data_IF_325938182014
#
_entry.id   IF_325938182014
#
_cell.length_a   1.000
_cell.length_b   1.000
_cell.length_c   1.000
_cell.angle_alpha   90.00
_cell.angle_beta   90.00
_cell.angle_gamma   90.00
#
_symmetry.space_group_name_H-M   'P 1'
#
loop_
_entity.id
_entity.type
_entity.pdbx_description
1 polymer ?
#
# COMPACT_ATOMS: atom_id res chain seq x y z
N UNK A 1 15.84 9.27 -7.24
CA UNK A 1 14.58 8.06 -6.91
C UNK A 1 13.74 8.45 -7.89
N UNK A 2 12.95 7.01 -8.18
CA UNK A 2 11.76 7.58 -8.85
C UNK A 2 11.06 8.66 -8.07
N UNK A 3 10.13 9.42 -9.44
CA UNK A 3 8.71 10.20 -8.27
C UNK A 3 8.31 9.38 -7.83
N UNK A 4 7.86 9.20 -5.92
CA UNK A 4 6.34 9.19 -5.54
C UNK A 4 5.23 9.49 -6.17
N UNK A 5 4.48 8.73 -6.53
CA UNK A 5 3.25 9.42 -7.05
C UNK A 5 2.43 9.26 -6.26
N UNK A 6 1.57 10.87 -5.57
CA UNK A 6 1.14 11.19 -4.35
C UNK A 6 -0.40 11.32 -5.06
N UNK A 7 -1.06 10.53 -6.06
CA UNK A 7 -2.47 10.19 -6.52
C UNK A 7 -2.79 9.57 -5.79
N UNK A 8 -4.20 9.34 -5.36
CA UNK A 8 -5.08 8.83 -4.78
C UNK A 8 -5.52 7.58 -5.90
N UNK A 9 -5.01 6.44 -5.31
CA UNK A 9 -5.79 5.42 -5.89
C UNK A 9 -7.40 5.36 -6.25
N UNK A 10 -7.73 4.36 -6.60
CA UNK A 10 -9.03 3.38 -6.71
C UNK A 10 -9.06 3.19 -5.38
N UNK A 11 -10.27 3.83 -4.61
CA UNK A 11 -10.56 3.49 -3.12
C UNK A 11 -10.55 2.35 -2.50
N UNK A 12 -9.78 1.11 -3.38
CA UNK A 12 -9.43 -0.27 -3.32
C UNK A 12 -8.05 0.09 -2.58
N UNK A 13 -7.50 0.52 -2.55
CA UNK A 13 -6.04 0.96 -2.27
C UNK A 13 -5.85 1.98 -1.11
N UNK A 14 -4.84 2.12 -0.33
CA UNK A 14 -4.51 3.38 0.44
C UNK A 14 -3.59 4.31 -0.53
N UNK A 15 -3.93 5.76 -0.32
CA UNK A 15 -3.11 6.40 -0.87
C UNK A 15 -1.93 6.74 0.19
N UNK A 16 -1.06 7.49 -0.59
CA UNK A 16 0.32 7.90 0.22
C UNK A 16 -0.06 8.32 1.49
N UNK A 17 -0.96 9.45 1.84
CA UNK A 17 -1.00 10.31 3.07
C UNK A 17 -1.55 9.32 4.22
N UNK A 18 -2.54 8.08 3.65
CA UNK A 18 -2.95 7.35 4.40
C UNK A 18 -1.89 6.12 5.13
N UNK A 19 -0.56 5.87 4.00
CA UNK A 19 0.37 5.19 4.20
C UNK A 19 1.11 5.60 5.67
N UNK A 20 1.39 7.09 5.28
CA UNK A 20 1.85 7.88 6.45
C UNK A 20 1.75 8.01 7.60
N UNK A 21 0.46 8.60 7.16
CA UNK A 21 -0.70 8.09 8.68
C UNK A 21 -0.61 6.27 9.73
N UNK A 22 -0.40 5.38 8.75
CA UNK A 22 -0.41 4.02 8.86
C UNK A 22 1.28 4.18 10.08
N UNK A 23 1.92 4.42 9.40
CA UNK A 23 2.99 4.23 9.79
C UNK A 23 3.79 5.06 10.91
N UNK A 24 2.54 6.58 11.62
CA UNK A 24 3.11 7.16 12.34
C UNK A 24 2.09 6.50 13.37
N UNK A 25 0.50 5.69 13.22
CA UNK A 25 0.32 5.04 14.25
C UNK A 25 0.55 3.98 14.78
N UNK A 26 1.47 2.95 13.65
CA UNK A 26 2.46 1.74 14.11
C UNK A 26 3.43 2.03 14.96
N UNK A 27 4.24 3.65 14.87
CA UNK A 27 5.43 3.64 15.59
C UNK A 27 5.03 3.86 16.84
N UNK A 28 3.53 4.66 17.32
CA UNK A 28 2.89 5.23 18.13
C UNK A 28 2.55 3.47 18.71
N UNK A 29 2.44 2.31 18.47
CA UNK A 29 1.96 1.10 19.11
C UNK A 29 0.69 1.08 18.92
N UNK A 30 -0.24 1.95 17.94
CA UNK A 30 -1.42 1.10 17.69
C UNK A 30 -1.77 0.11 16.52
N UNK A 31 -2.96 -0.48 17.75
CA UNK A 31 -3.50 -1.87 17.16
C UNK A 31 -4.17 -1.46 15.38
N UNK A 32 -4.37 -2.49 14.75
CA UNK A 32 -4.80 -2.50 13.29
C UNK A 32 -6.35 -1.99 13.26
N UNK A 33 -7.11 -2.47 14.28
CA UNK A 33 -9.02 -1.67 14.77
C UNK A 33 -8.63 -0.33 14.60
N UNK A 34 -7.41 0.33 15.47
CA UNK A 34 -7.48 1.41 16.07
C UNK A 34 -6.85 2.55 14.67
N UNK A 35 -6.19 2.08 13.90
CA UNK A 35 -5.61 3.29 13.05
C UNK A 35 -7.02 2.76 11.82
N UNK A 36 -7.31 1.94 11.82
CA UNK A 36 -8.93 1.59 10.96
C UNK A 36 -9.66 2.45 10.93
N UNK A 37 -10.41 2.72 12.04
CA UNK A 37 -10.90 3.49 12.51
C UNK A 37 -10.82 5.51 12.11
N UNK A 38 -9.19 5.27 12.57
CA UNK A 38 -8.60 6.56 12.12
C UNK A 38 -8.62 7.03 10.92
N UNK A 39 -8.17 6.13 10.10
CA UNK A 39 -8.33 6.46 8.41
C UNK A 39 -9.79 6.15 7.78
N UNK A 40 -10.59 5.60 8.50
CA UNK A 40 -12.31 5.64 7.58
C UNK A 40 -11.52 4.46 7.07
N UNK A 41 -10.91 3.41 7.14
CA UNK A 41 -11.07 2.26 5.95
C UNK A 41 -11.37 1.26 7.11
N UNK A 42 -11.48 -0.11 6.05
CA UNK A 42 -11.93 -1.31 6.97
C UNK A 42 -10.72 -2.05 7.28
N UNK A 43 -10.97 -2.41 8.90
CA UNK A 43 -9.50 -3.19 9.33
C UNK A 43 -8.84 -4.25 8.10
N UNK A 44 -9.64 -4.55 7.31
CA UNK A 44 -9.33 -6.11 6.26
C UNK A 44 -8.08 -4.81 5.63
N UNK A 45 -8.35 -4.08 4.76
CA UNK A 45 -7.94 -2.74 4.24
C UNK A 45 -6.46 -2.92 5.08
N UNK A 46 -6.26 -2.44 6.10
CA UNK A 46 -4.83 -2.04 7.15
C UNK A 46 -4.53 -3.34 7.10
N UNK A 47 -5.26 -4.31 7.66
CA UNK A 47 -4.61 -5.63 7.38
C UNK A 47 -3.61 -6.33 6.43
N UNK A 48 -4.31 -6.22 5.11
CA UNK A 48 -4.41 -6.58 3.73
C UNK A 48 -2.16 -5.55 3.22
N UNK A 49 -2.82 -4.24 3.63
CA UNK A 49 -1.61 -3.42 3.55
C UNK A 49 -0.39 -3.84 4.27
N UNK A 50 -0.51 -3.99 5.33
CA UNK A 50 0.71 -4.42 6.26
C UNK A 50 1.45 -5.51 5.87
N UNK A 51 0.11 -6.48 6.00
CA UNK A 51 0.83 -8.05 5.60
C UNK A 51 1.80 -7.93 4.14
N UNK A 52 1.22 -7.19 3.31
CA UNK A 52 1.45 -7.01 1.40
C UNK A 52 3.00 -6.13 1.69
N UNK A 53 2.92 -5.31 2.35
CA UNK A 53 3.99 -3.89 2.27
C UNK A 53 4.81 -3.47 3.49
N UNK A 54 4.74 -4.31 4.71
CA UNK A 54 6.29 -4.32 5.75
C UNK A 54 7.15 -4.54 5.48
N UNK A 55 7.93 -4.02 5.13
CA UNK A 55 9.50 -3.87 5.00
C UNK A 55 10.24 -4.55 6.26
N UNK A 56 10.67 -6.06 5.72
CA UNK A 56 12.50 -6.01 6.30
C UNK A 56 13.14 -6.45 6.02
N UNK A 57 13.54 -4.83 5.96
CA UNK A 57 14.91 -4.54 5.50
C UNK A 57 15.41 -4.46 7.28
N UNK A 58 16.59 -4.96 7.57
CA UNK A 58 17.50 -5.08 8.58
C UNK A 58 16.57 -5.84 9.78
N UNK A 59 16.05 -7.07 9.46
CA UNK A 59 15.35 -7.68 10.60
C UNK A 59 14.46 -7.33 11.44
N UNK A 60 14.06 -6.20 11.77
CA UNK A 60 13.06 -5.16 12.45
C UNK A 60 11.58 -5.50 11.09
N UNK A 61 10.45 -5.52 11.92
CA UNK A 61 8.82 -5.33 10.77
C UNK A 61 9.07 -3.75 11.35
N UNK A 62 9.19 -2.90 10.76
CA UNK A 62 9.22 -1.43 10.96
C UNK A 62 8.50 -1.12 9.51
N UNK A 63 7.17 -0.68 9.75
CA UNK A 63 6.58 -0.08 8.45
C UNK A 63 6.54 1.24 7.77
N UNK A 64 7.54 1.70 6.67
CA UNK A 64 7.96 2.56 5.85
C UNK A 64 6.91 2.75 4.34
N UNK A 65 5.94 4.24 4.83
CA UNK A 65 5.45 4.60 4.00
C UNK A 65 5.94 4.47 2.31
N UNK A 66 6.99 5.36 2.28
CA UNK A 66 7.87 5.20 0.85
C UNK A 66 8.36 3.87 0.43
N UNK A 67 8.57 2.76 0.96
CA UNK A 67 8.73 1.61 0.74
C UNK A 67 7.23 0.78 0.46
N UNK A 68 6.62 0.93 1.54
CA UNK A 68 5.16 0.34 0.95
C UNK A 68 4.50 0.87 -0.57
N UNK A 69 5.07 2.47 -0.52
CA UNK A 69 4.81 2.95 -1.55
C UNK A 69 5.13 2.80 -3.15
N UNK A 70 6.27 2.61 -3.31
CA UNK A 70 7.26 2.02 -4.02
C UNK A 70 6.94 0.53 -4.86
N UNK A 71 6.67 -0.26 -3.46
CA UNK A 71 6.39 -2.09 -3.31
C UNK A 71 5.07 -1.71 -3.85
N UNK A 72 4.29 -1.09 -4.29
CA UNK A 72 2.26 -0.94 -4.54
C UNK A 72 2.70 -0.68 -5.73
N UNK A 73 3.28 0.49 -6.10
CA UNK A 73 3.41 0.74 -7.52
C UNK A 73 4.30 -0.21 -8.83
N UNK A 74 5.50 -0.58 -7.95
CA UNK A 74 6.16 -1.53 -8.56
C UNK A 74 5.32 -3.15 -8.69
N UNK A 75 3.97 -3.40 -7.79
CA UNK A 75 3.16 -4.68 -8.36
C UNK A 75 2.18 -4.20 -9.07
N UNK A 76 1.71 -2.69 -9.25
CA UNK A 76 1.01 -1.74 -10.20
C UNK A 76 1.34 -1.82 -11.40
N UNK A 77 2.83 -2.23 -11.72
CA UNK A 77 3.23 -2.53 -13.08
C UNK A 77 2.45 -3.99 -13.09
N UNK A 78 1.76 -3.98 -14.87
CA UNK A 78 1.85 -5.26 -15.07
C UNK A 78 2.19 -5.27 -16.54
N UNK A 79 3.34 -6.02 -16.07
CA UNK A 79 4.78 -6.41 -17.00
C UNK A 79 3.55 -7.48 -18.54
N UNK A 80 2.35 -7.73 -18.26
CA UNK A 80 1.88 -8.97 -19.08
C UNK A 80 1.16 -8.20 -20.19
N UNK A 81 1.38 -8.33 -21.15
CA UNK A 81 0.42 -7.86 -22.25
C UNK A 81 -1.38 -8.02 -22.19
N UNK A 82 -1.68 -6.85 -21.93
CA UNK A 82 -3.18 -7.01 -21.57
C UNK A 82 -3.95 -8.05 -22.47
N UNK A 83 -5.03 -8.75 -22.00
CA UNK A 83 -5.88 -10.06 -22.87
C UNK A 83 -6.34 -9.31 -23.86
N UNK A 84 -6.82 -7.93 -24.11
CA UNK A 84 -7.81 -7.28 -24.82
C UNK A 84 -6.70 -6.73 -26.12
N UNK A 85 -5.55 -6.49 -26.34
CA UNK A 85 -4.36 -6.43 -27.16
C UNK A 85 -3.84 -7.82 -27.80
N UNK A 86 -3.64 -8.72 -26.60
CA UNK A 86 -3.35 -10.16 -27.58
C UNK A 86 -4.56 -10.95 -27.90
N UNK A 87 -5.76 -10.70 -27.77
CA UNK A 87 -6.45 -11.39 -28.19
C UNK A 87 -7.78 -10.29 -28.73
N UNK A 88 -8.15 -10.23 -30.17
CA UNK A 88 -8.95 -8.95 -30.25
C UNK A 88 -10.25 -9.74 -30.22
N UNK A 89 -10.66 -10.60 -29.84
CA UNK A 89 -12.11 -11.39 -30.23
C UNK A 89 -12.55 -11.04 -28.38
N UNK A 90 -12.09 -10.51 -27.53
CA UNK A 90 -12.32 -10.28 -26.09
C UNK A 90 -12.93 -8.88 -25.99
#
# INVERSE_FOLDING_TARGET
MPSISLTAPSGRYLSFAEREELAILRAQGHGIRKIARTLRRSPSTISREVRRNAATRSGKLEYRASVAQWKAELMAKRPKVAKLVANPQL
#
